data_IF_477745511957
#
_entry.id   IF_477745511957
#
_cell.length_a   1.000
_cell.length_b   1.000
_cell.length_c   1.000
_cell.angle_alpha   90.00
_cell.angle_beta   90.00
_cell.angle_gamma   90.00
#
_symmetry.space_group_name_H-M   'P 1'
#
loop_
_entity.id
_entity.type
_entity.pdbx_description
1 polymer ?
#
# COMPACT_ATOMS: atom_id res chain seq x y z
N UNK A 1 -35.83 -4.36 -6.39
CA UNK A 1 -35.21 -3.72 -7.04
C UNK A 1 -33.54 -3.60 -6.86
N UNK A 2 -32.51 -4.25 -7.21
CA UNK A 2 -31.48 -4.07 -6.89
C UNK A 2 -30.75 -3.22 -7.61
N UNK A 3 -30.16 -1.97 -6.65
CA UNK A 3 -28.95 -1.05 -7.42
C UNK A 3 -28.40 -1.55 -8.06
N UNK A 4 -28.16 -1.34 -9.74
CA UNK A 4 -27.08 -1.78 -10.71
C UNK A 4 -25.57 -1.28 -10.34
N UNK A 5 -25.14 -0.49 -9.44
CA UNK A 5 -24.37 0.33 -8.87
C UNK A 5 -24.04 -0.19 -7.52
N UNK A 6 -24.15 -1.51 -7.46
CA UNK A 6 -23.81 -1.78 -5.80
C UNK A 6 -22.61 -3.01 -5.94
N UNK A 7 -21.83 -2.70 -4.90
CA UNK A 7 -20.64 -3.54 -4.74
C UNK A 7 -20.75 -4.32 -3.16
N UNK A 8 -20.19 -5.65 -3.42
CA UNK A 8 -20.16 -6.32 -2.47
C UNK A 8 -18.99 -6.00 -0.97
N UNK A 9 -19.24 -6.17 0.28
CA UNK A 9 -18.43 -5.39 1.43
C UNK A 9 -16.77 -6.05 1.22
N UNK A 10 -16.04 -5.20 1.28
CA UNK A 10 -14.54 -4.98 1.18
C UNK A 10 -14.35 -4.67 -0.68
N UNK A 11 -15.17 -3.97 -1.15
CA UNK A 11 -14.68 -3.21 -2.31
C UNK A 11 -15.86 -2.35 -2.48
N UNK A 12 -15.07 -1.37 -3.11
CA UNK A 12 -16.13 -0.31 -4.03
C UNK A 12 -16.28 -0.03 -4.96
N UNK A 13 -17.40 0.94 -5.60
CA UNK A 13 -17.58 1.12 -6.99
C UNK A 13 -16.09 2.10 -7.66
N UNK A 14 -15.65 1.11 -8.72
CA UNK A 14 -14.67 2.18 -9.62
C UNK A 14 -15.61 3.32 -10.29
N UNK A 15 -14.71 4.54 -10.42
CA UNK A 15 -15.34 5.81 -11.04
C UNK A 15 -15.87 5.96 -12.41
N UNK A 16 -15.13 4.75 -13.09
CA UNK A 16 -15.60 4.46 -14.49
C UNK A 16 -16.88 3.40 -14.63
N UNK A 17 -17.52 3.36 -13.60
CA UNK A 17 -18.50 1.89 -13.61
C UNK A 17 -19.72 3.29 -13.61
N UNK A 18 -20.47 2.54 -14.87
CA UNK A 18 -21.57 3.28 -15.71
C UNK A 18 -23.06 2.11 -15.82
N UNK A 19 -24.35 2.61 -15.55
CA UNK A 19 -25.10 1.16 -15.98
C UNK A 19 -26.32 2.12 -16.82
N UNK A 20 -26.75 1.73 -18.15
CA UNK A 20 -27.63 2.25 -18.76
C UNK A 20 -29.25 1.44 -18.91
N UNK A 21 -30.10 1.62 -18.42
CA UNK A 21 -30.89 1.12 -19.33
C UNK A 21 -31.56 0.51 -20.11
N UNK A 22 -31.85 -0.38 -21.06
CA UNK A 22 -31.81 -0.58 -22.26
C UNK A 22 -32.95 -1.60 -22.29
N UNK A 23 -33.89 -1.32 -23.07
CA UNK A 23 -35.39 -2.59 -23.22
C UNK A 23 -35.59 -3.16 -21.82
N UNK A 24 -35.13 -2.29 -21.12
CA UNK A 24 -35.73 -3.11 -18.99
C UNK A 24 -34.76 -3.66 -18.40
N UNK A 25 -33.44 -3.70 -19.20
CA UNK A 25 -32.62 -4.22 -18.86
C UNK A 25 -31.08 -3.28 -18.28
N UNK A 26 -30.62 -3.50 -17.39
CA UNK A 26 -29.25 -2.24 -16.77
C UNK A 26 -28.45 -3.21 -17.63
N UNK A 27 -27.24 -1.85 -18.39
CA UNK A 27 -25.99 -2.84 -19.36
C UNK A 27 -24.87 -1.49 -19.17
N UNK A 28 -24.04 -1.87 -19.26
CA UNK A 28 -23.52 -3.66 -18.30
C UNK A 28 -24.77 -4.13 -16.99
N UNK A 29 -24.86 -5.66 -17.01
CA UNK A 29 -25.37 -5.50 -15.30
C UNK A 29 -24.78 -5.68 -14.45
N UNK A 30 -23.49 -6.08 -14.55
CA UNK A 30 -22.67 -6.13 -13.10
C UNK A 30 -21.41 -4.48 -13.18
N UNK A 31 -21.72 -4.34 -12.05
CA UNK A 31 -20.26 -2.41 -11.67
C UNK A 31 -19.00 -2.79 -11.94
N UNK A 32 -18.34 -2.35 -12.25
CA UNK A 32 -16.67 -2.55 -11.89
C UNK A 32 -16.63 -1.78 -9.93
N UNK A 33 -16.07 -3.18 -9.60
CA UNK A 33 -15.59 -3.43 -8.38
C UNK A 33 -14.36 -3.38 -7.93
N UNK A 34 -13.65 -2.53 -6.86
CA UNK A 34 -12.46 -2.18 -6.76
C UNK A 34 -11.88 -3.17 -5.48
N UNK A 35 -10.98 -4.02 -5.25
CA UNK A 35 -10.73 -4.26 -3.93
C UNK A 35 -10.52 -3.15 -2.73
N UNK A 36 -10.82 -3.82 -1.74
CA UNK A 36 -10.20 -2.56 -0.56
C UNK A 36 -9.51 -3.18 0.11
N UNK A 37 -8.07 -3.32 0.61
CA UNK A 37 -6.76 -3.50 1.60
C UNK A 37 -7.11 -2.53 2.29
N UNK A 38 -7.20 -3.54 3.79
CA UNK A 38 -6.52 -3.13 5.01
C UNK A 38 -5.84 -2.92 5.13
N UNK A 39 -5.55 -1.61 6.14
CA UNK A 39 -4.04 -1.35 6.46
C UNK A 39 -3.26 -2.87 7.14
N UNK A 40 -2.13 -3.01 7.03
CA UNK A 40 -1.60 -3.78 7.31
C UNK A 40 -1.06 -3.41 8.50
N UNK A 41 -1.15 -4.66 8.87
CA UNK A 41 -1.36 -5.01 10.85
C UNK A 41 -0.40 -4.09 11.31
N UNK A 42 -0.20 -3.41 12.21
CA UNK A 42 0.29 -2.64 13.14
C UNK A 42 0.91 -3.29 14.43
N UNK A 43 0.67 -5.44 14.81
CA UNK A 43 0.34 -5.36 15.87
C UNK A 43 1.66 -6.27 16.45
N UNK A 44 2.57 -5.94 15.78
CA UNK A 44 3.80 -6.48 16.23
C UNK A 44 5.31 -5.67 16.07
N UNK A 45 5.08 -4.38 15.09
CA UNK A 45 5.80 -4.03 14.06
C UNK A 45 6.52 -2.72 15.37
N UNK A 46 7.76 -2.88 16.06
CA UNK A 46 7.70 -1.69 16.60
C UNK A 46 8.59 -1.11 15.78
N UNK A 47 8.88 0.27 16.01
CA UNK A 47 9.51 1.46 14.72
C UNK A 47 8.89 1.08 13.41
N UNK A 48 7.77 0.71 12.88
CA UNK A 48 7.73 0.61 11.48
C UNK A 48 6.32 1.62 11.43
N UNK A 49 6.96 1.97 10.11
CA UNK A 49 5.41 3.20 9.84
C UNK A 49 4.75 3.42 8.50
N UNK A 50 3.87 3.67 7.75
CA UNK A 50 3.59 3.44 6.43
C UNK A 50 2.92 4.82 6.12
N UNK A 51 3.23 5.34 4.79
CA UNK A 51 2.99 6.26 4.09
C UNK A 51 2.03 5.93 2.49
N UNK A 52 1.23 6.50 1.95
CA UNK A 52 0.50 7.17 3.20
C UNK A 52 -0.61 6.49 3.82
N UNK A 53 -0.62 7.26 5.35
CA UNK A 53 -1.28 6.46 6.14
C UNK A 53 -2.44 6.86 6.52
N UNK A 54 -3.53 5.85 5.78
CA UNK A 54 -4.87 5.45 5.59
C UNK A 54 -5.39 4.03 6.32
N UNK A 55 -6.40 4.52 6.49
CA UNK A 55 -7.32 2.95 7.51
C UNK A 55 -7.41 1.65 6.55
N UNK A 56 -7.82 2.48 5.06
CA UNK A 56 -8.27 1.53 3.67
C UNK A 56 -7.00 1.93 2.74
N UNK A 57 -7.15 1.21 1.79
CA UNK A 57 -6.68 1.23 0.61
C UNK A 57 -7.35 0.63 -0.70
N UNK A 58 -7.61 1.40 -1.86
CA UNK A 58 -8.09 0.97 -3.37
C UNK A 58 -7.03 0.37 -4.09
N UNK A 59 -7.65 -0.48 -4.96
CA UNK A 59 -6.96 -1.23 -5.78
C UNK A 59 -6.31 -0.07 -7.04
N UNK A 60 -4.76 -0.21 -7.18
CA UNK A 60 -3.61 0.54 -7.19
C UNK A 60 -3.03 1.45 -6.67
N UNK A 61 -3.35 1.72 -4.96
CA UNK A 61 -3.20 2.63 -4.05
C UNK A 61 -1.44 2.07 -3.73
N UNK A 62 -0.73 2.54 -3.71
CA UNK A 62 0.80 2.17 -3.13
C UNK A 62 1.18 2.85 -2.12
N UNK A 63 1.72 1.85 -1.36
CA UNK A 63 1.95 2.35 0.32
C UNK A 63 3.62 1.93 0.59
N UNK A 64 4.25 3.04 0.89
CA UNK A 64 5.37 2.73 0.92
C UNK A 64 5.69 2.89 2.49
N UNK A 65 6.79 1.71 3.50
CA UNK A 65 7.19 1.41 4.76
C UNK A 65 8.21 2.08 5.16
N UNK A 66 8.50 2.21 6.01
CA UNK A 66 9.65 3.36 6.90
C UNK A 66 9.86 2.91 8.14
N UNK A 67 11.24 3.18 8.56
CA UNK A 67 11.58 2.46 9.57
C UNK A 67 11.97 3.97 10.49
N UNK A 68 11.55 3.71 11.79
CA UNK A 68 12.14 4.90 13.03
C UNK A 68 13.34 4.99 12.48
N UNK A 69 14.58 5.83 13.56
CA UNK A 69 15.50 6.75 13.24
C UNK A 69 16.63 5.26 13.56
N UNK A 70 17.74 4.85 13.21
CA UNK A 70 18.36 4.12 13.73
C UNK A 70 17.93 2.47 13.48
N UNK A 71 16.94 2.20 12.73
CA UNK A 71 16.37 0.65 11.96
C UNK A 71 16.42 0.98 10.13
N UNK A 72 16.60 -0.36 9.87
CA UNK A 72 16.72 -0.33 8.95
C UNK A 72 15.30 -1.90 8.38
N UNK A 73 14.82 -1.16 7.00
CA UNK A 73 13.95 -2.82 6.87
C UNK A 73 14.74 -3.99 6.13
N UNK A 74 14.13 -5.07 6.29
CA UNK A 74 14.84 -6.20 6.26
C UNK A 74 14.37 -6.32 4.23
N UNK A 75 13.27 -6.19 3.91
CA UNK A 75 12.88 -5.98 2.48
C UNK A 75 12.98 -4.84 2.18
N UNK A 76 12.34 -4.37 0.29
CA UNK A 76 11.54 -3.60 -0.62
C UNK A 76 10.58 -2.83 0.49
N UNK A 77 10.84 -1.31 0.38
CA UNK A 77 9.47 -0.56 1.05
C UNK A 77 8.16 -0.53 0.82
N UNK A 78 7.55 -1.02 -0.56
CA UNK A 78 6.72 -1.00 -0.92
C UNK A 78 5.92 -2.14 -1.64
N UNK A 79 4.77 -1.60 -0.98
CA UNK A 79 3.41 -2.72 -1.91
C UNK A 79 2.01 -2.11 -2.31
N UNK A 80 1.77 -3.00 -2.82
CA UNK A 80 0.30 -2.36 -3.93
C UNK A 80 -0.32 -2.96 -3.40
N UNK A 81 -2.08 -2.08 -3.28
CA UNK A 81 -3.03 -2.51 -3.04
C UNK A 81 -3.59 -3.40 -4.41
N UNK A 82 -3.94 -4.73 -4.79
CA UNK A 82 -4.15 -5.71 -5.47
C UNK A 82 -5.61 -5.95 -5.45
N UNK A 83 -5.96 -6.64 -6.63
CA UNK A 83 -7.19 -7.20 -6.12
C UNK A 83 -7.81 -8.70 -5.12
N UNK A 84 -6.22 -9.05 -5.14
CA UNK A 84 -5.75 -9.99 -4.25
C UNK A 84 -5.17 -9.51 -2.83
N UNK A 85 -4.87 -8.37 -2.58
CA UNK A 85 -4.38 -7.89 -0.87
C UNK A 85 -3.15 -7.12 -1.78
N UNK A 86 -2.82 -6.66 -0.88
CA UNK A 86 -1.21 -6.05 -0.84
C UNK A 86 -0.19 -7.08 -1.58
N UNK A 87 0.77 -6.68 -2.52
CA UNK A 87 1.78 -6.98 -3.09
C UNK A 87 2.64 -6.26 -3.13
N UNK A 88 3.69 -6.57 -2.33
CA UNK A 88 4.01 -8.13 -1.80
C UNK A 88 3.16 -8.01 -0.73
N UNK A 89 2.69 -9.41 -0.19
CA UNK A 89 1.99 -9.35 1.18
C UNK A 89 2.72 -9.27 2.61
N UNK A 90 3.68 -9.44 2.25
CA UNK A 90 4.71 -9.72 3.43
C UNK A 90 5.12 -8.22 3.98
N UNK A 91 4.61 -7.82 5.33
CA UNK A 91 4.81 -6.86 6.15
C UNK A 91 6.34 -7.16 6.56
N UNK A 92 7.60 -5.91 6.04
CA UNK A 92 8.39 -5.54 6.33
C UNK A 92 8.74 -5.63 7.70
N UNK A 93 10.33 -5.81 8.55
CA UNK A 93 10.16 -5.93 9.82
C UNK A 93 11.70 -4.48 9.69
N UNK A 94 11.46 -3.91 11.23
CA UNK A 94 12.90 -2.68 11.18
C UNK A 94 13.47 -3.71 11.75
N UNK A 95 14.56 -3.83 11.21
CA UNK A 95 15.89 -4.67 11.90
C UNK A 95 17.14 -3.29 12.84
N UNK A 96 17.21 -2.81 14.12
CA UNK A 96 17.94 -2.18 14.67
C UNK A 96 19.03 -3.12 15.51
N UNK A 97 20.17 -2.77 15.51
CA UNK A 97 21.56 -3.00 15.95
C UNK A 97 22.84 -1.68 15.80
N UNK A 98 22.43 -0.66 15.21
CA UNK A 98 23.55 0.27 14.61
C UNK A 98 23.80 0.89 15.62
N UNK A 99 23.92 0.62 17.01
CA UNK A 99 24.68 1.43 18.00
C UNK A 99 24.89 0.56 19.32
N UNK A 100 25.81 -0.47 18.72
CA UNK A 100 26.88 -1.40 19.35
C UNK A 100 28.17 -1.42 19.33
N UNK A 101 28.83 -0.33 17.85
CA UNK A 101 30.09 -0.02 18.17
C UNK A 101 30.58 0.66 19.66
N UNK A 102 30.97 -0.54 20.27
CA UNK A 102 31.82 0.37 21.30
C UNK A 102 32.88 1.35 21.14
N UNK A 103 32.32 2.40 21.19
CA UNK A 103 33.33 3.30 21.19
C UNK A 103 34.26 3.45 20.36
N UNK A 104 34.28 4.27 19.31
CA UNK A 104 35.08 4.59 18.37
C UNK A 104 34.28 5.93 17.04
N UNK A 105 34.25 6.80 17.65
CA UNK A 105 34.75 8.33 16.32
C UNK A 105 33.72 7.73 15.05
N UNK A 106 32.54 9.17 15.62
CA UNK A 106 31.60 9.73 14.65
C UNK A 106 31.31 9.24 13.36
N UNK A 107 30.75 8.21 12.96
CA UNK A 107 30.57 8.01 11.44
C UNK A 107 29.48 8.79 11.02
N UNK A 108 29.57 8.97 9.77
CA UNK A 108 29.11 10.01 9.10
C UNK A 108 27.50 9.47 8.77
N UNK A 109 26.34 9.95 8.80
CA UNK A 109 25.10 9.42 8.15
C UNK A 109 25.04 9.14 6.79
N UNK A 110 25.10 7.75 6.63
CA UNK A 110 24.55 7.27 5.42
C UNK A 110 23.68 7.59 4.74
N UNK A 111 24.17 8.00 3.61
CA UNK A 111 23.23 8.48 2.44
C UNK A 111 21.77 7.47 2.25
N UNK A 112 21.05 8.39 2.32
CA UNK A 112 19.31 7.06 3.01
C UNK A 112 19.34 7.55 0.80
N UNK A 113 19.70 6.61 0.20
CA UNK A 113 19.44 5.86 -1.10
C UNK A 113 18.05 5.87 -1.06
N UNK A 114 17.15 7.04 -1.15
CA UNK A 114 15.75 6.74 -1.97
C UNK A 114 15.47 6.02 -2.80
N UNK A 115 15.33 4.74 -3.31
CA UNK A 115 15.25 3.82 -4.22
C UNK A 115 13.93 4.32 -4.58
N UNK A 116 13.97 5.67 -5.03
CA UNK A 116 12.63 6.39 -5.70
C UNK A 116 13.21 5.17 -7.26
N UNK A 117 12.12 3.94 -7.21
CA UNK A 117 12.20 3.15 -8.65
C UNK A 117 12.41 4.58 -10.08
N UNK A 118 13.46 4.28 -10.85
CA UNK A 118 13.28 4.54 -11.82
C UNK A 118 12.66 4.49 -13.11
N UNK A 119 11.52 4.11 -12.72
CA UNK A 119 10.78 4.35 -13.71
C UNK A 119 9.49 5.26 -13.80
N UNK A 120 10.16 6.01 -12.72
CA UNK A 120 9.00 7.57 -12.77
C UNK A 120 9.83 9.05 -13.24
N UNK A 121 10.96 8.32 -13.78
CA UNK A 121 11.66 9.43 -14.29
C UNK A 121 11.57 9.43 -15.81
N UNK A 122 10.80 9.54 -16.63
CA UNK A 122 10.43 10.00 -17.76
C UNK A 122 10.09 11.87 -17.25
N UNK A 123 10.97 12.84 -17.85
CA UNK A 123 10.96 13.69 -18.31
C UNK A 123 10.90 13.59 -20.09
#
# INVERSE_FOLDING_TARGET
MVDPLYCPMGFVLDESSTSTCKDGEWVPEDPICLNICSRPGSLNFDHLYISPSKPHYIEGDIIVYYCSRGYRLDRDPFATCTKEGFDPPEVPQCEGKFFSIPNTKRACPIPIKVMISKQYLKM
#
